data_IF_344327793775
#
_entry.id   IF_344327793775
#
_cell.length_a   1.000
_cell.length_b   1.000
_cell.length_c   1.000
_cell.angle_alpha   90.00
_cell.angle_beta   90.00
_cell.angle_gamma   90.00
#
_symmetry.space_group_name_H-M   'P 1'
#
loop_
_entity.id
_entity.type
_entity.pdbx_description
1 polymer ?
#
# COMPACT_ATOMS: atom_id res chain seq x y z
N UNK A 1 -7.39 -23.13 -3.17
CA UNK A 1 -7.78 -22.75 -2.12
C UNK A 1 -8.88 -21.19 -2.40
N UNK A 2 -10.00 -21.24 -1.79
CA UNK A 2 -10.91 -20.02 -2.46
C UNK A 2 -10.33 -19.36 -1.02
N UNK A 3 -9.92 -17.67 -1.17
CA UNK A 3 -9.94 -16.75 -0.37
C UNK A 3 -11.52 -15.47 -0.82
N UNK A 4 -12.28 -15.28 0.28
CA UNK A 4 -13.59 -14.36 0.11
C UNK A 4 -13.28 -13.11 0.90
N UNK A 5 -12.97 -11.71 0.28
CA UNK A 5 -12.75 -10.62 1.13
C UNK A 5 -13.18 -9.29 0.91
N UNK A 6 -14.22 -8.80 1.37
CA UNK A 6 -14.88 -7.73 1.48
C UNK A 6 -13.63 -6.60 1.10
N UNK A 7 -13.99 -5.32 -0.03
CA UNK A 7 -12.81 -4.79 0.02
C UNK A 7 -14.03 -3.43 -0.39
N UNK A 8 -13.07 -2.13 0.63
CA UNK A 8 -13.50 -1.09 0.63
C UNK A 8 -11.98 -0.09 -0.12
N UNK A 9 -12.83 0.46 -1.11
CA UNK A 9 -12.40 2.03 -1.35
C UNK A 9 -12.50 3.33 -0.76
N UNK A 10 -12.37 4.28 -1.31
CA UNK A 10 -12.68 5.81 -0.77
C UNK A 10 -13.89 5.88 -0.66
N UNK A 11 -13.96 6.71 0.68
CA UNK A 11 -15.14 7.08 0.99
C UNK A 11 -15.77 8.51 0.65
N UNK A 12 -15.04 9.35 -0.09
CA UNK A 12 -14.89 10.43 -1.33
C UNK A 12 -15.33 9.58 -2.56
N UNK A 13 -16.37 10.31 -3.10
CA UNK A 13 -17.04 10.17 -4.35
C UNK A 13 -16.35 10.21 -5.51
N UNK A 14 -15.47 11.06 -6.00
CA UNK A 14 -14.53 11.40 -6.99
C UNK A 14 -13.43 10.34 -6.67
N UNK A 15 -12.82 9.53 -5.89
CA UNK A 15 -12.15 8.69 -5.82
C UNK A 15 -12.35 7.10 -6.25
N UNK A 16 -14.08 7.41 -6.30
CA UNK A 16 -14.64 5.84 -7.30
C UNK A 16 -13.81 5.54 -8.43
N UNK A 17 -13.69 6.86 -9.21
CA UNK A 17 -13.12 6.19 -10.47
C UNK A 17 -12.37 5.50 -10.41
N UNK A 18 -11.23 6.33 -9.71
CA UNK A 18 -9.74 5.01 -9.40
C UNK A 18 -9.93 3.77 -9.01
N UNK A 19 -10.87 3.55 -8.01
CA UNK A 19 -11.45 2.15 -7.31
C UNK A 19 -12.20 1.44 -8.48
N UNK A 20 -12.90 2.18 -9.84
CA UNK A 20 -13.48 1.14 -10.56
C UNK A 20 -12.45 0.63 -11.45
N UNK A 21 -11.32 1.63 -11.66
CA UNK A 21 -10.44 1.39 -11.85
C UNK A 21 -9.41 -0.37 -12.34
N UNK A 22 -9.15 -0.33 -10.80
CA UNK A 22 -8.32 -1.42 -9.99
C UNK A 22 -9.84 -2.80 -9.99
N UNK A 23 -11.19 -2.65 -9.77
CA UNK A 23 -11.97 -3.28 -10.15
C UNK A 23 -12.13 -4.11 -11.63
N UNK A 24 -11.70 -3.23 -12.41
CA UNK A 24 -11.74 -3.50 -14.07
C UNK A 24 -10.31 -4.11 -14.45
N UNK A 25 -9.43 -3.81 -14.09
CA UNK A 25 -8.55 -4.41 -14.07
C UNK A 25 -7.85 -5.40 -13.07
N UNK A 26 -7.98 -5.54 -11.67
CA UNK A 26 -7.55 -6.98 -10.98
C UNK A 26 -8.09 -8.31 -11.82
N UNK A 27 -8.97 -8.58 -12.25
CA UNK A 27 -9.40 -9.77 -12.93
C UNK A 27 -8.99 -10.19 -14.30
N UNK A 28 -8.06 -9.02 -14.91
CA UNK A 28 -7.30 -9.67 -16.18
C UNK A 28 -5.85 -10.04 -15.67
N UNK A 29 -5.11 -9.43 -14.37
CA UNK A 29 -4.19 -10.08 -13.73
C UNK A 29 -4.12 -11.62 -13.46
N UNK A 30 -5.03 -12.25 -13.48
CA UNK A 30 -5.15 -13.98 -12.85
C UNK A 30 -3.89 -14.54 -14.26
N UNK A 31 -3.14 -15.32 -13.16
CA UNK A 31 -2.49 -16.29 -13.61
C UNK A 31 -1.09 -15.45 -14.45
N UNK A 32 -1.61 -14.15 -14.24
CA UNK A 32 0.12 -13.46 -14.82
C UNK A 32 1.26 -13.70 -13.56
N UNK A 33 2.69 -13.94 -14.52
CA UNK A 33 3.44 -14.89 -13.88
C UNK A 33 4.31 -13.65 -13.04
N UNK A 34 4.25 -12.26 -13.34
CA UNK A 34 5.05 -11.40 -12.99
C UNK A 34 4.18 -10.78 -11.43
N UNK A 35 3.15 -10.67 -11.82
CA UNK A 35 2.45 -10.57 -10.33
C UNK A 35 2.52 -11.54 -9.29
N UNK A 36 2.75 -13.16 -9.59
CA UNK A 36 3.09 -13.89 -8.81
C UNK A 36 4.52 -13.79 -8.30
N UNK A 37 5.20 -13.30 -8.64
CA UNK A 37 6.45 -13.60 -8.48
C UNK A 37 6.72 -12.45 -7.48
N UNK A 38 5.89 -11.11 -7.61
CA UNK A 38 6.12 -10.30 -6.37
C UNK A 38 5.17 -10.56 -5.33
N UNK A 39 4.04 -11.14 -5.47
CA UNK A 39 3.02 -11.76 -4.14
C UNK A 39 3.41 -12.88 -3.49
N UNK A 40 4.27 -13.87 -4.04
CA UNK A 40 4.73 -15.58 -3.58
C UNK A 40 6.27 -15.51 -3.49
N UNK A 41 6.90 -15.00 -2.76
CA UNK A 41 8.37 -15.21 -2.33
C UNK A 41 8.95 -17.60 -2.35
N UNK A 42 7.78 -17.68 -2.39
CA UNK A 42 8.42 -19.14 -2.64
C UNK A 42 8.14 -19.84 -4.06
N UNK A 43 7.66 -19.14 -5.29
CA UNK A 43 7.95 -19.21 -6.40
C UNK A 43 9.44 -18.66 -6.89
N UNK A 44 9.66 -17.50 -6.23
CA UNK A 44 11.40 -17.54 -6.59
C UNK A 44 12.48 -18.72 -5.95
N UNK A 45 12.71 -18.74 -4.86
CA UNK A 45 13.16 -19.60 -4.37
C UNK A 45 13.39 -21.00 -4.57
N UNK A 46 11.78 -21.65 -5.03
CA UNK A 46 11.79 -22.94 -5.45
C UNK A 46 11.99 -24.26 -3.97
N UNK A 47 12.10 -23.38 -3.15
CA UNK A 47 12.71 -24.13 -1.88
C UNK A 47 11.55 -25.42 -1.97
N UNK A 48 12.37 -26.59 -1.79
CA UNK A 48 11.72 -28.33 -1.71
C UNK A 48 11.16 -27.78 -0.31
N UNK A 49 9.84 -28.38 -0.71
CA UNK A 49 8.97 -29.07 0.83
C UNK A 49 8.00 -27.10 0.86
N UNK A 50 8.31 -26.55 -0.26
CA UNK A 50 7.40 -25.30 0.49
C UNK A 50 6.23 -25.34 -1.00
N UNK A 51 5.05 -24.73 -0.11
CA UNK A 51 3.87 -24.65 -1.20
C UNK A 51 4.17 -23.43 -2.00
N UNK A 52 4.22 -23.20 -3.46
CA UNK A 52 3.63 -22.09 -4.12
C UNK A 52 2.62 -21.83 -5.24
N UNK A 53 2.16 -20.58 -5.33
CA UNK A 53 0.90 -20.31 -6.17
C UNK A 53 1.53 -21.18 -7.77
N UNK A 54 0.88 -22.06 -7.98
CA UNK A 54 0.74 -22.36 -9.14
C UNK A 54 -0.05 -21.52 -10.59
N UNK A 55 -1.38 -21.32 -9.59
CA UNK A 55 -2.61 -20.35 -10.25
C UNK A 55 -2.85 -19.51 -9.30
N UNK A 56 -3.31 -18.52 -9.87
CA UNK A 56 -4.48 -17.64 -9.05
C UNK A 56 -5.23 -17.01 -9.95
N UNK A 57 -6.50 -16.96 -9.67
CA UNK A 57 -7.42 -16.29 -10.66
C UNK A 57 -8.38 -15.37 -9.67
N UNK A 58 -8.49 -14.03 -10.28
CA UNK A 58 -9.33 -12.74 -9.32
C UNK A 58 -10.81 -12.51 -10.05
N UNK A 59 -11.56 -12.58 -9.05
CA UNK A 59 -12.97 -12.00 -9.28
C UNK A 59 -13.42 -10.98 -8.73
N UNK A 60 -13.92 -9.73 -8.72
CA UNK A 60 -15.20 -8.71 -8.18
C UNK A 60 -16.73 -8.64 -8.70
N UNK A 61 -17.07 -9.19 -7.15
CA UNK A 61 -18.51 -9.50 -7.07
C UNK A 61 -19.31 -8.14 -6.96
N UNK A 62 -19.94 -7.69 -7.68
CA UNK A 62 -20.73 -6.30 -7.56
C UNK A 62 -22.27 -6.23 -7.11
N UNK A 63 -22.99 -7.41 -7.54
CA UNK A 63 -24.15 -7.93 -8.28
C UNK A 63 -24.72 -7.96 -6.85
N UNK A 64 -25.61 -7.00 -6.87
CA UNK A 64 -27.00 -7.14 -5.59
C UNK A 64 -27.19 -8.13 -4.89
N UNK A 65 -27.62 -9.39 -5.88
CA UNK A 65 -28.07 -10.28 -5.70
C UNK A 65 -27.17 -11.95 -5.16
N UNK A 66 -25.62 -10.97 -5.29
CA UNK A 66 -24.71 -12.36 -4.99
C UNK A 66 -23.37 -11.75 -4.01
N UNK A 67 -24.34 -10.30 -3.56
CA UNK A 67 -23.49 -9.82 -2.14
C UNK A 67 -24.04 -10.49 -0.84
N UNK A 68 -24.96 -10.77 -1.15
CA UNK A 68 -25.61 -11.50 0.22
C UNK A 68 -25.13 -12.66 0.54
N UNK A 69 -24.86 -13.64 -0.19
CA UNK A 69 -24.41 -15.12 -0.47
C UNK A 69 -22.94 -14.87 0.43
N UNK A 70 -21.84 -13.65 -0.21
CA UNK A 70 -20.77 -13.73 0.63
C UNK A 70 -20.72 -13.19 1.66
N UNK A 71 -22.14 -11.74 2.02
CA UNK A 71 -21.90 -11.53 3.27
C UNK A 71 -22.00 -12.46 4.43
N UNK A 72 -23.21 -13.20 3.82
CA UNK A 72 -23.45 -14.38 5.19
C UNK A 72 -21.85 -15.24 5.30
N UNK A 73 -21.15 -16.05 4.50
CA UNK A 73 -19.73 -16.67 4.59
C UNK A 73 -19.11 -15.69 5.25
N UNK A 74 -19.20 -14.81 5.02
CA UNK A 74 -17.91 -13.69 6.23
C UNK A 74 -19.00 -13.27 7.94
N UNK A 75 -20.21 -12.69 7.63
CA UNK A 75 -20.59 -13.02 8.83
C UNK A 75 -20.59 -14.15 9.67
N UNK A 76 -20.75 -15.09 9.17
CA UNK A 76 -20.52 -16.33 9.82
C UNK A 76 -19.22 -16.90 10.93
N UNK A 77 -18.16 -16.28 9.95
CA UNK A 77 -16.80 -16.39 10.29
C UNK A 77 -16.49 -15.45 11.06
N UNK A 78 -17.48 -14.10 11.29
CA UNK A 78 -17.38 -12.99 12.00
C UNK A 78 -18.89 -12.49 12.56
N UNK A 79 -19.30 -12.72 13.86
CA UNK A 79 -20.74 -12.26 13.93
C UNK A 79 -20.72 -11.06 14.56
N UNK A 80 -19.55 -10.52 14.24
CA UNK A 80 -19.46 -9.07 15.38
C UNK A 80 -19.13 -7.79 13.75
N UNK A 81 -19.32 -8.71 12.79
CA UNK A 81 -18.97 -8.15 11.48
C UNK A 81 -19.40 -7.87 10.52
N UNK A 82 -20.63 -6.84 10.60
CA UNK A 82 -21.56 -7.09 9.54
C UNK A 82 -21.52 -6.34 7.90
N UNK A 83 -21.14 -7.39 7.51
CA UNK A 83 -20.72 -7.00 5.51
C UNK A 83 -21.59 -6.85 4.51
N UNK A 84 -22.95 -6.85 5.00
CA UNK A 84 -24.09 -6.89 4.74
C UNK A 84 -24.18 -4.89 3.48
N UNK A 85 -23.76 -4.47 4.38
CA UNK A 85 -23.18 -3.09 3.38
C UNK A 85 -22.34 -3.08 2.61
N UNK A 86 -21.29 -3.78 2.34
CA UNK A 86 -20.38 -3.82 1.85
C UNK A 86 -20.28 -4.12 0.01
N UNK A 87 -20.10 -3.19 -0.65
CA UNK A 87 -20.98 -3.10 -2.18
C UNK A 87 -19.79 -4.35 -3.03
N UNK A 88 -18.60 -4.77 -2.39
CA UNK A 88 -17.94 -5.06 -3.43
C UNK A 88 -16.67 -6.14 -2.61
N UNK A 89 -16.70 -7.45 -3.27
CA UNK A 89 -16.14 -8.63 -2.75
C UNK A 89 -14.95 -9.10 -3.45
N UNK A 90 -13.82 -9.05 -3.29
CA UNK A 90 -12.81 -9.66 -4.49
C UNK A 90 -12.50 -11.35 -3.64
N UNK A 91 -12.47 -11.94 -4.72
CA UNK A 91 -12.50 -13.56 -4.75
C UNK A 91 -11.70 -13.81 -5.01
N UNK A 92 -10.85 -14.74 -4.40
CA UNK A 92 -9.01 -14.93 -5.36
C UNK A 92 -9.18 -16.81 -4.95
N UNK A 93 -9.27 -17.50 -6.04
CA UNK A 93 -9.23 -18.64 -6.56
C UNK A 93 -7.48 -18.92 -6.26
N UNK A 94 -6.87 -19.48 -5.50
CA UNK A 94 -5.38 -20.15 -5.46
C UNK A 94 -5.16 -21.52 -5.32
N UNK A 95 -4.68 -21.92 -6.67
CA UNK A 95 -3.79 -23.56 -6.35
C UNK A 95 -2.59 -23.55 -6.22
N UNK A 96 -2.24 -23.91 -4.78
CA UNK A 96 -0.85 -23.78 -4.81
C UNK A 96 -0.68 -25.47 -5.55
N UNK A 97 1.16 -24.95 -5.77
CA UNK A 97 1.70 -26.45 -6.24
C UNK A 97 1.98 -26.84 -4.73
N UNK A 98 1.80 -28.22 -4.12
CA UNK A 98 2.26 -28.61 -2.66
C UNK A 98 2.82 -30.08 -2.92
N UNK A 99 3.84 -30.20 -1.96
CA UNK A 99 4.35 -31.49 -0.89
C UNK A 99 3.67 -31.99 0.04
N UNK A 100 1.93 -32.73 0.05
CA UNK A 100 1.61 -33.15 1.22
C UNK A 100 1.40 -31.77 2.67
N UNK A 101 2.62 -31.02 2.41
CA UNK A 101 2.25 -30.59 4.20
C UNK A 101 2.22 -28.75 3.89
N UNK A 102 1.48 -28.34 2.55
CA UNK A 102 1.10 -26.92 3.18
C UNK A 102 0.30 -26.41 4.00
N UNK A 103 -0.62 -27.12 4.50
CA UNK A 103 -2.01 -26.82 4.95
C UNK A 103 -2.04 -25.56 6.37
N UNK A 104 -1.23 -26.22 7.17
CA UNK A 104 -0.67 -25.57 8.35
C UNK A 104 -0.40 -24.63 8.43
N UNK A 105 0.43 -23.67 7.26
CA UNK A 105 0.62 -22.40 7.07
C UNK A 105 -0.04 -21.69 6.27
N UNK A 106 -1.36 -22.29 5.65
CA UNK A 106 -2.03 -21.86 4.63
C UNK A 106 -2.62 -20.21 4.79
N UNK A 107 -2.84 -20.09 6.43
CA UNK A 107 -3.48 -18.67 6.81
C UNK A 107 -2.36 -17.75 6.84
N UNK A 108 -0.94 -18.42 7.02
CA UNK A 108 -0.20 -17.30 6.83
C UNK A 108 0.53 -16.96 5.43
N UNK A 109 0.52 -18.10 4.98
CA UNK A 109 0.61 -17.38 2.99
C UNK A 109 -0.42 -16.74 2.86
N UNK A 110 -1.10 -16.95 3.04
CA UNK A 110 -2.18 -15.86 2.26
C UNK A 110 -2.53 -14.67 2.83
N UNK A 111 -2.20 -14.43 4.25
CA UNK A 111 -1.76 -12.77 4.33
C UNK A 111 -0.94 -12.06 4.01
N UNK A 112 0.12 -13.39 3.75
CA UNK A 112 1.80 -12.37 3.11
C UNK A 112 1.17 -12.27 1.60
N UNK A 113 0.86 -12.74 0.79
CA UNK A 113 -0.07 -12.65 -0.58
C UNK A 113 -0.39 -11.85 -0.23
N UNK A 114 -1.57 -11.53 0.33
CA UNK A 114 -2.77 -10.61 0.62
C UNK A 114 -1.71 -9.06 0.61
N UNK A 115 -0.81 -9.18 1.92
CA UNK A 115 -0.48 -7.46 2.19
C UNK A 115 0.29 -7.12 1.14
N UNK A 116 1.30 -7.84 0.23
CA UNK A 116 1.89 -7.65 -1.45
C UNK A 116 0.89 -7.12 -2.19
N UNK A 117 0.09 -7.67 -2.36
CA UNK A 117 -1.54 -7.66 -3.34
C UNK A 117 -1.79 -6.39 -3.07
N UNK A 118 -2.26 -5.79 -1.49
CA UNK A 118 -2.81 -4.95 -1.75
C UNK A 118 -1.86 -3.55 -1.17
N UNK A 119 -0.87 -3.53 -0.93
CA UNK A 119 0.21 -2.94 -1.32
C UNK A 119 0.86 -2.47 -2.61
N UNK A 120 1.09 -3.37 -3.42
CA UNK A 120 0.59 -2.93 -5.14
C UNK A 120 -0.45 -2.44 -5.90
N UNK A 121 -1.65 -2.30 -5.32
CA UNK A 121 -3.07 -1.85 -5.42
C UNK A 121 -2.90 -0.23 -5.32
N UNK A 122 -2.37 -0.08 -3.54
CA UNK A 122 -2.28 1.28 -3.52
C UNK A 122 -1.57 2.09 -4.27
N UNK A 123 -0.17 1.45 -4.35
CA UNK A 123 0.82 1.91 -4.99
C UNK A 123 0.33 2.27 -6.51
N UNK A 124 -0.49 1.93 -7.07
CA UNK A 124 -1.41 2.20 -8.36
C UNK A 124 -2.15 3.22 -8.48
N UNK A 125 -3.13 2.94 -7.84
CA UNK A 125 -4.95 4.09 -7.61
C UNK A 125 -4.38 4.79 -6.62
N UNK A 126 -5.33 5.62 -7.01
CA UNK A 126 -5.46 7.16 -6.51
C UNK A 126 -6.70 7.49 -5.54
N UNK A 127 -6.76 5.81 -5.01
CA UNK A 127 -7.55 5.67 -4.00
C UNK A 127 -7.13 4.67 -3.20
N UNK A 128 -7.48 4.66 -1.38
CA UNK A 128 -7.08 3.52 -0.61
C UNK A 128 -8.15 2.24 -1.49
N UNK A 129 -7.51 0.84 -1.38
CA UNK A 129 -8.52 -0.33 -1.51
C UNK A 129 -7.67 -1.26 -0.28
N UNK A 130 -8.78 -1.47 0.73
CA UNK A 130 -8.70 -2.08 1.90
C UNK A 130 -9.08 -3.17 1.78
N UNK A 131 -8.29 -4.46 2.38
CA UNK A 131 -8.92 -5.39 2.26
C UNK A 131 -9.48 -6.11 3.95
N UNK A 132 -10.62 -6.17 4.18
CA UNK A 132 -11.52 -6.20 5.48
C UNK A 132 -11.50 -7.73 5.89
N UNK A 133 -11.41 -8.05 7.05
CA UNK A 133 -10.94 -9.30 7.28
C UNK A 133 -12.40 -10.40 6.56
N UNK A 134 -11.55 -11.44 6.12
CA UNK A 134 -12.49 -12.38 4.96
C UNK A 134 -11.90 -13.60 5.58
N UNK A 135 -12.18 -14.63 4.66
CA UNK A 135 -12.67 -16.28 5.04
C UNK A 135 -11.37 -17.08 3.89
N UNK A 136 -11.10 -18.33 4.72
CA UNK A 136 -10.36 -18.92 3.38
C UNK A 136 -11.13 -20.19 3.82
N UNK A 137 -11.51 -20.93 2.11
CA UNK A 137 -11.82 -22.25 1.81
C UNK A 137 -11.40 -22.95 1.29
N UNK A 138 -11.52 -24.15 1.74
CA UNK A 138 -10.75 -25.64 0.20
C UNK A 138 -11.24 -25.41 -0.92
N UNK A 139 -11.16 -26.51 -1.91
CA UNK A 139 -11.51 -26.45 -3.14
C UNK A 139 -13.18 -27.13 -2.65
N UNK A 140 -13.08 -27.93 -1.74
CA UNK A 140 -14.61 -28.45 -1.45
C UNK A 140 -15.37 -27.55 -0.48
N UNK A 141 -15.11 -26.49 -0.49
CA UNK A 141 -15.79 -25.70 0.60
C UNK A 141 -15.75 -25.70 1.98
N UNK A 142 -15.06 -26.14 2.13
CA UNK A 142 -14.60 -26.13 3.87
C UNK A 142 -14.05 -24.90 4.10
N UNK A 143 -14.15 -24.76 5.65
CA UNK A 143 -14.02 -23.41 6.27
C UNK A 143 -12.46 -23.57 6.55
N UNK A 144 -11.16 -23.21 6.07
CA UNK A 144 -10.34 -23.30 6.72
C UNK A 144 -9.93 -22.21 7.80
N UNK A 145 -9.69 -21.05 7.54
CA UNK A 145 -9.77 -19.94 8.28
C UNK A 145 -9.94 -18.61 8.20
N UNK A 146 -9.43 -17.38 8.52
CA UNK A 146 -9.85 -15.95 8.35
C UNK A 146 -8.61 -15.31 7.71
N UNK A 147 -8.78 -14.45 6.89
CA UNK A 147 -7.62 -13.42 6.73
C UNK A 147 -7.76 -12.45 7.93
N UNK A 148 -6.91 -11.75 8.01
CA UNK A 148 -6.41 -10.13 8.33
C UNK A 148 -6.94 -9.46 7.74
N UNK A 149 -7.23 -7.90 8.57
CA UNK A 149 -7.38 -6.63 8.17
C UNK A 149 -5.99 -6.12 7.27
N UNK A 150 -6.55 -5.77 6.17
CA UNK A 150 -4.80 -4.94 5.56
C UNK A 150 -5.13 -3.90 5.21
N UNK A 151 -5.19 -2.58 5.56
CA UNK A 151 -5.78 -1.20 5.15
C UNK A 151 -4.24 -0.56 5.10
N UNK A 152 -4.48 1.19 4.80
CA UNK A 152 -3.85 2.13 5.06
C UNK A 152 -3.81 3.13 5.40
N UNK A 153 -3.92 4.04 5.43
CA UNK A 153 -4.33 5.81 6.07
C UNK A 153 -3.96 6.51 5.01
N UNK A 154 -3.71 6.12 3.41
CA UNK A 154 -3.06 6.64 2.84
C UNK A 154 -4.44 7.71 1.80
N UNK A 155 -5.55 7.38 2.12
CA UNK A 155 -6.94 8.12 2.04
C UNK A 155 -6.65 9.31 2.71
N UNK A 156 -6.09 9.83 3.24
CA UNK A 156 -5.72 11.37 3.83
C UNK A 156 -4.59 11.55 3.22
N UNK A 157 -3.92 11.34 2.66
CA UNK A 157 -2.97 11.57 1.57
C UNK A 157 -3.34 12.49 0.66
N UNK A 158 -4.65 11.62 -0.07
CA UNK A 158 -5.45 12.00 -1.35
C UNK A 158 -6.35 13.03 -1.22
N UNK A 159 -7.14 13.05 0.24
CA UNK A 159 -7.77 13.92 0.93
C UNK A 159 -7.27 15.14 0.85
N UNK A 160 -5.66 14.76 1.22
CA UNK A 160 -4.60 16.11 1.89
C UNK A 160 -4.19 16.92 0.85
N UNK A 161 -4.06 16.22 -0.26
CA UNK A 161 -3.30 16.24 -2.01
C UNK A 161 -4.54 17.46 -2.71
N UNK A 162 -5.55 17.00 -2.30
CA UNK A 162 -7.04 17.36 -3.40
C UNK A 162 -7.59 18.70 -2.14
N UNK A 163 -7.18 18.98 -1.51
CA UNK A 163 -7.19 19.77 -0.31
C UNK A 163 -6.26 21.15 -0.62
N UNK A 164 -5.30 21.00 -0.53
CA UNK A 164 -4.35 21.76 -1.20
C UNK A 164 -3.62 21.79 -2.75
N UNK A 165 -4.75 21.16 -3.44
CA UNK A 165 -4.47 21.20 -5.05
C UNK A 165 -2.85 20.73 -5.43
N UNK A 166 -2.30 20.48 -4.32
CA UNK A 166 -0.99 19.42 -4.45
C UNK A 166 -0.41 18.74 -3.56
N UNK A 167 0.51 17.51 -4.29
CA UNK A 167 1.05 17.15 -5.84
C UNK A 167 -0.49 16.60 -6.22
N UNK A 168 0.09 17.20 -7.53
CA UNK A 168 -1.30 15.57 -8.33
C UNK A 168 -0.62 14.71 -8.22
N UNK A 169 -1.30 13.72 -7.18
CA UNK A 169 -1.12 12.22 -7.33
C UNK A 169 -2.26 11.45 -8.23
N UNK A 170 -1.25 10.99 -9.53
CA UNK A 170 -1.93 10.13 -10.66
C UNK A 170 -1.98 9.06 -10.57
N UNK A 171 -2.81 8.60 -10.82
CA UNK A 171 -3.62 7.06 -11.63
C UNK A 171 -2.55 6.09 -12.21
N UNK A 172 -2.27 4.86 -12.10
CA UNK A 172 -1.32 3.88 -12.74
C UNK A 172 -2.02 2.91 -13.28
N UNK A 173 -1.75 2.29 -14.21
CA UNK A 173 -2.58 1.17 -14.33
C UNK A 173 -1.87 -0.07 -13.29
N UNK A 174 -2.29 -1.06 -12.78
CA UNK A 174 -1.55 -1.62 -11.91
C UNK A 174 -0.78 -2.74 -12.83
N UNK A 175 -0.67 -3.33 -14.33
CA UNK A 175 0.17 -3.75 -14.85
C UNK A 175 1.40 -2.63 -14.92
N UNK A 176 1.28 -1.78 -15.05
CA UNK A 176 2.57 -0.68 -15.33
C UNK A 176 3.36 -0.71 -14.05
N UNK A 177 3.02 -1.01 -12.70
CA UNK A 177 3.19 -0.52 -11.71
C UNK A 177 3.92 -2.57 -11.39
N UNK A 178 3.83 -3.19 -12.07
CA UNK A 178 3.86 -4.63 -12.06
C UNK A 178 4.98 -4.78 -12.65
N UNK A 179 5.10 -4.35 -13.74
CA UNK A 179 6.29 -4.68 -14.86
C UNK A 179 7.34 -3.57 -14.57
N UNK A 180 7.38 -2.07 -13.87
CA UNK A 180 7.94 -1.64 -13.44
C UNK A 180 9.06 -1.82 -12.61
N UNK A 181 8.22 -2.91 -11.43
CA UNK A 181 9.43 -3.43 -10.38
C UNK A 181 9.75 -4.82 -10.78
N UNK A 182 9.45 -5.71 -11.90
CA UNK A 182 10.22 -6.36 -12.53
C UNK A 182 11.10 -5.91 -13.59
N UNK A 183 11.03 -5.28 -14.28
CA UNK A 183 12.12 -4.44 -15.15
C UNK A 183 13.37 -4.24 -14.19
N UNK A 184 13.67 -3.20 -13.22
CA UNK A 184 14.21 -3.03 -12.60
C UNK A 184 15.22 -4.03 -11.22
N UNK A 185 13.94 -4.99 -11.42
CA UNK A 185 14.57 -6.16 -10.08
C UNK A 185 14.24 -5.72 -8.56
N UNK A 186 13.06 -5.10 -8.50
CA UNK A 186 12.63 -4.59 -7.29
C UNK A 186 11.74 -5.38 -6.65
N UNK A 187 11.63 -6.32 -5.36
CA UNK A 187 10.92 -6.66 -5.40
C UNK A 187 10.41 -6.30 -3.58
N UNK A 188 8.85 -6.61 -2.94
CA UNK A 188 8.83 -5.83 -1.96
C UNK A 188 9.22 -6.52 -0.70
N UNK A 189 9.56 -7.72 -0.53
CA UNK A 189 9.89 -8.13 0.36
C UNK A 189 11.96 -8.52 0.51
N UNK A 190 12.55 -7.66 -0.89
CA UNK A 190 14.08 -7.87 -0.75
C UNK A 190 14.61 -7.08 -0.26
N UNK A 191 15.95 -6.83 0.22
CA UNK A 191 17.08 -5.31 1.01
C UNK A 191 16.77 -4.53 0.16
N UNK A 192 16.45 -3.62 0.05
CA UNK A 192 16.25 -2.51 -0.79
C UNK A 192 18.55 -2.12 -1.93
N UNK A 193 18.11 -2.83 -2.67
CA UNK A 193 19.31 -2.00 -3.48
C UNK A 193 19.88 -0.89 -4.83
N UNK A 194 18.80 0.22 -4.47
CA UNK A 194 18.86 1.47 -4.82
C UNK A 194 17.77 1.99 -4.37
N UNK A 195 17.85 3.48 -4.57
CA UNK A 195 16.83 4.79 -3.73
C UNK A 195 15.51 4.69 -4.31
N UNK A 196 15.32 4.06 -5.52
CA UNK A 196 13.67 3.90 -5.03
C UNK A 196 13.17 2.32 -4.99
N UNK A 197 13.90 1.87 -4.46
CA UNK A 197 13.58 0.14 -3.56
C UNK A 197 13.67 1.02 -2.25
N UNK A 198 14.56 1.63 -1.96
CA UNK A 198 14.21 2.42 -0.45
C UNK A 198 13.19 3.26 -0.01
N UNK A 199 12.61 3.50 -1.14
CA UNK A 199 11.24 4.47 -1.10
C UNK A 199 10.47 3.91 -1.28
N UNK A 200 10.39 2.42 -1.91
CA UNK A 200 9.44 1.11 -1.88
C UNK A 200 9.31 0.69 -0.36
N UNK A 201 10.68 0.14 -0.29
CA UNK A 201 10.47 -0.56 1.56
C UNK A 201 9.74 0.77 2.49
N UNK A 202 10.29 1.90 2.55
CA UNK A 202 9.97 2.74 3.19
C UNK A 202 8.23 3.08 3.11
N UNK A 203 7.82 3.18 2.16
CA UNK A 203 6.43 2.57 2.20
C UNK A 203 5.28 1.72 2.13
N UNK A 204 6.28 0.76 1.97
CA UNK A 204 5.87 -0.79 2.98
C UNK A 204 4.99 -0.51 4.36
N UNK A 205 5.95 0.21 5.12
CA UNK A 205 5.82 0.53 6.22
C UNK A 205 4.39 0.64 6.82
N UNK A 206 3.81 1.56 5.77
CA UNK A 206 2.52 2.39 5.97
C UNK A 206 1.32 1.45 6.15
N UNK A 207 1.53 -0.08 5.51
CA UNK A 207 0.66 -1.01 5.65
C UNK A 207 0.58 -1.67 6.18
N UNK A 208 -0.58 -2.15 7.40
CA UNK A 208 -0.58 -3.08 8.56
C UNK A 208 -1.89 -2.85 8.88
N UNK A 209 -2.15 -3.73 10.47
CA UNK A 209 -3.45 -3.27 11.03
C UNK A 209 -3.77 -2.16 11.42
N UNK A 210 -5.04 -1.29 10.85
CA UNK A 210 -5.51 -0.24 11.48
C UNK A 210 -5.48 0.11 12.78
N UNK A 211 -5.49 -0.94 13.64
CA UNK A 211 -5.52 -0.96 15.29
C UNK A 211 -4.36 -0.21 15.94
N UNK A 212 -3.30 -0.50 14.98
CA UNK A 212 -2.00 0.11 15.97
C UNK A 212 -1.74 1.76 15.61
N UNK A 213 -1.57 2.60 16.64
CA UNK A 213 -1.54 3.49 16.59
C UNK A 213 0.14 3.92 16.15
N UNK A 214 0.76 4.59 14.87
CA UNK A 214 1.70 4.66 14.25
C UNK A 214 2.59 6.02 14.33
N UNK A 215 2.87 6.66 15.29
CA UNK A 215 3.90 7.46 15.53
C UNK A 215 5.19 7.82 14.74
N UNK A 216 5.50 6.42 14.14
CA UNK A 216 7.00 6.71 13.65
C UNK A 216 6.46 6.10 11.65
N UNK A 217 5.12 5.85 11.05
CA UNK A 217 4.99 6.25 9.82
C UNK A 217 5.59 7.96 9.25
N UNK A 218 5.60 8.55 9.88
CA UNK A 218 6.10 9.62 9.52
C UNK A 218 7.62 9.45 9.06
N UNK A 219 8.25 8.95 10.31
CA UNK A 219 9.80 8.46 9.64
C UNK A 219 10.07 7.76 8.63
N UNK A 220 9.31 6.83 8.44
CA UNK A 220 9.32 5.79 7.06
C UNK A 220 8.88 6.73 6.10
N UNK A 221 8.07 7.75 5.83
CA UNK A 221 7.84 8.77 4.85
C UNK A 221 9.22 9.50 4.63
N UNK A 222 9.05 10.32 5.50
CA UNK A 222 10.44 11.25 5.30
C UNK A 222 11.69 10.03 4.93
N UNK A 223 11.97 9.42 5.43
CA UNK A 223 13.00 7.67 4.65
C UNK A 223 12.59 7.94 3.08
N UNK A 224 11.66 7.49 2.72
CA UNK A 224 11.32 7.49 1.42
C UNK A 224 11.82 8.99 0.54
N UNK A 225 10.94 9.66 0.87
CA UNK A 225 10.90 11.25 0.32
C UNK A 225 13.11 11.63 0.39
N UNK A 226 13.19 11.55 1.20
CA UNK A 226 15.10 11.49 1.26
C UNK A 226 15.98 10.79 0.58
N UNK A 227 15.53 9.08 0.28
CA UNK A 227 15.79 8.20 -0.26
C UNK A 227 15.90 8.58 -2.25
N UNK A 228 14.74 9.21 -2.33
CA UNK A 228 14.08 9.57 -4.12
C UNK A 228 14.73 11.29 -3.92
N UNK A 229 15.21 12.11 -3.42
CA UNK A 229 15.45 13.72 -3.51
C UNK A 229 16.19 13.36 -2.47
N UNK A 230 17.41 13.55 -1.82
CA UNK A 230 18.27 13.94 -1.16
C UNK A 230 19.64 13.37 -1.94
N UNK A 231 20.63 13.98 -1.46
CA UNK A 231 22.08 13.45 -1.63
C UNK A 231 22.80 13.67 -1.10
N UNK A 232 23.50 12.81 0.11
CA UNK A 232 25.16 13.90 0.67
C UNK A 232 23.78 14.14 2.12
N UNK A 233 24.83 14.76 3.14
CA UNK A 233 24.22 15.02 4.47
C UNK A 233 23.84 16.74 4.11
N UNK A 234 24.20 17.67 3.55
CA UNK A 234 24.12 19.02 3.58
C UNK A 234 22.50 19.32 3.11
N UNK A 235 22.29 20.18 3.71
CA UNK A 235 20.87 21.32 2.89
C UNK A 235 19.77 20.21 2.61
N UNK A 236 19.62 18.74 2.99
CA UNK A 236 18.68 17.71 2.85
C UNK A 236 17.35 18.68 3.17
N UNK A 237 16.84 19.21 3.58
CA UNK A 237 15.42 20.30 3.29
C UNK A 237 15.53 20.90 2.08
N UNK A 238 16.32 21.37 2.14
CA UNK A 238 16.50 22.72 0.60
C UNK A 238 16.39 21.39 -0.39
N UNK A 239 16.85 20.46 -0.77
CA UNK A 239 16.83 19.63 -1.93
C UNK A 239 15.46 19.09 -1.85
N UNK A 240 15.09 18.85 -0.79
CA UNK A 240 13.77 18.28 -1.18
C UNK A 240 12.55 19.05 -1.58
N UNK A 241 13.10 20.35 -1.06
CA UNK A 241 11.93 21.43 -1.71
C UNK A 241 11.83 21.97 -2.99
N UNK A 242 13.39 22.06 -3.05
CA UNK A 242 13.65 22.66 -4.38
C UNK A 242 13.49 21.25 -5.34
N UNK A 243 14.00 19.93 -5.33
CA UNK A 243 13.89 18.87 -6.06
C UNK A 243 12.19 18.46 -6.00
N UNK A 244 11.44 18.71 -5.25
CA UNK A 244 9.98 18.36 -5.32
C UNK A 244 9.22 19.00 -6.08
N UNK A 245 9.23 20.73 -6.26
CA UNK A 245 9.24 21.63 -6.55
C UNK A 245 9.40 21.39 -8.50
N UNK A 246 10.41 21.06 -8.54
CA UNK A 246 11.04 20.56 -10.07
C UNK A 246 9.90 19.52 -10.61
N UNK A 247 10.09 18.33 -9.59
CA UNK A 247 9.41 17.21 -10.41
C UNK A 247 7.88 17.61 -10.19
N UNK A 248 7.37 17.72 -9.37
CA UNK A 248 5.65 17.87 -8.69
C UNK A 248 4.89 19.13 -9.37
N UNK A 249 5.59 20.25 -9.61
CA UNK A 249 5.15 21.33 -9.85
C UNK A 249 5.31 21.82 -8.42
N UNK A 250 5.15 23.57 -8.64
CA UNK A 250 5.23 24.56 -7.51
C UNK A 250 4.02 24.76 -6.67
N UNK A 251 4.10 24.06 -5.02
CA UNK A 251 2.97 24.58 -4.74
C UNK A 251 2.81 26.30 -4.05
N UNK A 252 1.53 26.51 -4.02
CA UNK A 252 1.30 27.72 -3.88
C UNK A 252 1.50 27.58 -1.82
N UNK A 253 1.47 26.89 -0.73
CA UNK A 253 1.33 27.15 0.56
C UNK A 253 2.32 25.84 1.24
N UNK A 254 3.01 25.18 0.31
CA UNK A 254 3.91 24.58 0.71
C UNK A 254 5.00 24.70 1.44
N UNK A 255 5.75 25.69 1.38
CA UNK A 255 7.23 26.01 2.14
C UNK A 255 6.64 25.49 3.69
N UNK A 256 6.07 26.42 4.31
CA UNK A 256 5.37 26.07 5.73
C UNK A 256 5.43 25.12 6.56
N UNK A 257 4.83 23.73 5.80
CA UNK A 257 4.31 22.80 5.97
C UNK A 257 5.67 21.42 5.65
N UNK A 258 6.47 21.79 4.30
CA UNK A 258 7.22 20.65 4.40
C UNK A 258 8.71 21.43 5.68
N UNK A 259 8.70 22.48 6.12
CA UNK A 259 9.30 22.97 6.99
C UNK A 259 8.85 21.83 8.35
N UNK A 260 7.71 22.16 8.71
CA UNK A 260 7.17 21.87 10.03
C UNK A 260 7.28 20.10 9.85
N UNK A 261 7.31 19.90 9.10
CA UNK A 261 7.21 18.26 8.06
C UNK A 261 9.33 17.76 8.90
N UNK A 262 10.05 18.53 8.72
CA UNK A 262 11.31 18.07 8.55
C UNK A 262 11.70 19.02 10.34
N UNK A 263 10.72 19.53 10.91
CA UNK A 263 11.09 20.05 12.28
C UNK A 263 10.67 18.77 13.19
N UNK A 264 9.73 18.18 12.98
CA UNK A 264 9.35 17.24 12.79
C UNK A 264 9.95 15.74 13.54
N UNK A 265 10.39 15.37 12.53
CA UNK A 265 11.33 14.46 12.17
C UNK A 265 12.40 14.83 12.38
N UNK A 266 13.13 15.56 12.63
CA UNK A 266 14.10 16.18 13.58
C UNK A 266 14.16 16.11 15.34
N UNK A 267 12.98 16.66 15.47
CA UNK A 267 13.10 16.61 16.89
C UNK A 267 12.32 15.21 17.44
N UNK A 268 11.95 14.36 16.99
CA UNK A 268 11.62 12.35 16.70
C UNK A 268 12.66 11.80 16.88
N UNK A 269 13.41 11.99 16.00
CA UNK A 269 14.97 11.68 15.89
C UNK A 269 16.11 12.07 17.27
N UNK A 270 16.19 12.97 17.55
CA UNK A 270 16.99 13.35 18.82
C UNK A 270 16.14 13.17 20.19
N UNK A 271 14.60 13.05 20.00
CA UNK A 271 14.20 12.72 21.18
C UNK A 271 13.57 13.87 21.99
N UNK A 272 13.20 14.95 21.14
CA UNK A 272 12.53 16.23 21.43
C UNK A 272 11.16 16.08 21.41
N UNK A 273 10.31 14.95 21.32
CA UNK A 273 9.37 14.89 21.24
C UNK A 273 8.69 13.85 22.25
N UNK A 274 7.47 13.59 22.94
CA UNK A 274 6.95 12.67 23.40
C UNK A 274 6.47 11.60 22.73
N UNK A 275 6.86 10.03 22.56
CA UNK A 275 6.15 9.31 22.26
C UNK A 275 5.23 8.56 22.98
N UNK A 276 4.25 8.77 22.75
CA UNK A 276 3.37 7.49 23.39
C UNK A 276 3.37 5.91 23.43
N UNK A 277 3.12 5.73 24.89
CA UNK A 277 3.10 4.21 24.61
C UNK A 277 2.81 3.20 23.74
N UNK A 278 3.17 2.35 23.39
CA UNK A 278 2.50 1.40 22.09
C UNK A 278 1.19 0.87 22.58
N UNK A 279 0.20 0.95 23.70
CA UNK A 279 -0.69 0.09 24.32
C UNK A 279 -1.76 1.68 24.90
N UNK A 280 -1.18 2.98 24.63
CA UNK A 280 -1.68 3.99 24.94
C UNK A 280 -3.04 4.09 23.74
N UNK A 281 -4.30 4.27 24.54
CA UNK A 281 -5.66 4.25 24.01
C UNK A 281 -6.01 5.60 24.01
N UNK A 282 -5.83 6.71 23.29
CA UNK A 282 -6.53 8.29 23.83
C UNK A 282 -6.70 8.44 22.21
N UNK A 283 -7.48 8.29 21.80
CA UNK A 283 -8.00 8.74 20.49
C UNK A 283 -8.34 10.75 20.43
N UNK A 284 -7.97 11.13 21.44
CA UNK A 284 -8.75 12.37 22.27
C UNK A 284 -7.02 13.34 22.33
N UNK A 285 -6.08 12.56 22.13
CA UNK A 285 -4.84 13.43 22.52
C UNK A 285 -3.82 13.99 21.72
N UNK A 286 -4.69 13.29 20.10
CA UNK A 286 -4.05 13.15 19.21
C UNK A 286 -3.26 14.78 18.50
N UNK A 287 -2.26 15.35 18.46
CA UNK A 287 -2.41 16.86 17.52
C UNK A 287 -2.62 16.16 15.75
N UNK A 288 -3.61 16.84 15.79
CA UNK A 288 -4.02 17.11 13.91
C UNK A 288 -3.07 17.22 14.01
N UNK A 289 -2.23 18.18 13.72
CA UNK A 289 -1.30 18.45 13.20
C UNK A 289 -0.03 17.55 12.63
N UNK A 290 0.05 16.30 13.48
CA UNK A 290 0.87 15.21 13.33
C UNK A 290 0.34 14.66 11.92
N UNK A 291 -1.01 13.91 11.88
CA UNK A 291 -1.63 13.51 11.04
C UNK A 291 -2.05 14.21 9.34
N UNK A 292 -2.23 15.55 9.06
CA UNK A 292 -1.72 16.68 8.48
C UNK A 292 -0.41 16.58 8.16
N UNK A 293 0.87 16.64 8.63
CA UNK A 293 2.33 16.26 8.15
C UNK A 293 2.37 14.74 7.64
N UNK A 294 1.65 13.83 8.06
CA UNK A 294 1.65 12.65 8.01
C UNK A 294 1.20 12.49 6.39
N UNK A 295 -0.45 12.94 6.22
CA UNK A 295 -0.96 13.10 4.75
C UNK A 295 -0.32 13.74 3.83
N UNK A 296 0.18 14.66 4.39
CA UNK A 296 1.03 15.58 3.25
C UNK A 296 2.53 15.06 2.54
N UNK A 297 3.35 14.64 3.97
CA UNK A 297 4.28 13.93 3.49
C UNK A 297 4.42 12.43 2.60
N UNK A 298 2.84 11.79 3.31
CA UNK A 298 2.65 10.44 2.23
C UNK A 298 2.08 10.72 0.56
N UNK A 299 1.37 11.67 0.63
CA UNK A 299 1.43 12.44 -0.43
C UNK A 299 2.31 12.98 -1.25
N UNK A 300 3.37 13.53 -1.00
CA UNK A 300 4.48 13.67 -1.76
C UNK A 300 5.58 12.33 -1.83
N UNK A 301 5.35 11.14 -1.05
CA UNK A 301 5.95 10.24 -1.56
C UNK A 301 5.64 9.33 -2.46
N UNK A 302 4.10 9.19 -2.32
CA UNK A 302 3.11 8.33 -3.35
C UNK A 302 3.38 9.05 -4.98
N UNK A 303 3.43 10.45 -4.96
CA UNK A 303 3.49 11.36 -5.94
C UNK A 303 5.15 11.05 -7.07
N UNK A 304 5.89 11.05 -6.06
CA UNK A 304 7.05 10.73 -6.53
C UNK A 304 7.45 9.18 -7.23
N UNK A 305 6.93 8.35 -5.97
CA UNK A 305 7.54 6.96 -6.49
C UNK A 305 6.42 5.97 -7.63
N UNK A 306 5.07 7.49 -8.04
CA UNK A 306 4.46 6.98 -9.29
C UNK A 306 4.99 7.56 -10.43
N UNK A 307 5.48 9.14 -10.27
CA UNK A 307 6.30 9.06 -11.30
C UNK A 307 7.64 9.02 -11.50
N UNK A 308 8.31 8.09 -10.86
CA UNK A 308 8.88 7.04 -11.45
C UNK A 308 8.87 6.20 -12.26
N UNK A 309 7.83 5.05 -11.35
CA UNK A 309 6.86 4.53 -12.42
C UNK A 309 6.49 4.69 -13.72
N UNK A 310 5.50 5.91 -13.77
CA UNK A 310 5.08 6.76 -14.93
C UNK A 310 6.17 6.63 -16.15
N UNK A 311 7.40 7.13 -15.28
CA UNK A 311 8.55 7.50 -16.73
C UNK A 311 9.46 6.53 -16.67
N UNK A 312 9.01 5.31 -15.99
CA UNK A 312 9.92 4.02 -16.19
C UNK A 312 11.77 4.20 -15.40
N UNK A 313 11.83 4.41 -14.37
CA UNK A 313 13.19 4.99 -13.81
C UNK A 313 12.85 4.37 -12.58
N UNK A 314 13.97 4.49 -11.76
CA UNK A 314 14.72 4.24 -10.32
C UNK A 314 15.03 5.47 -10.11
N UNK A 315 15.17 6.75 -10.45
CA UNK A 315 16.10 7.73 -9.95
C UNK A 315 15.36 8.95 -10.65
N UNK A 316 15.98 9.93 -10.05
CA UNK A 316 15.47 11.54 -10.69
C UNK A 316 16.84 12.08 -10.56
N UNK A 317 17.36 12.64 -12.26
CA UNK A 317 18.30 13.34 -12.36
C UNK A 317 18.79 14.46 -12.41
N UNK A 318 19.17 15.36 -11.54
CA UNK A 318 19.61 16.59 -11.18
C UNK A 318 21.19 17.17 -11.90
N UNK A 319 20.75 18.04 -13.13
CA UNK A 319 22.07 19.01 -13.05
C UNK A 319 22.25 20.35 -12.48
N UNK A 320 23.40 20.54 -12.01
CA UNK A 320 23.72 22.03 -11.31
C UNK A 320 24.13 23.01 -12.52
N UNK A 321 23.00 23.93 -12.57
CA UNK A 321 23.44 25.14 -13.38
C UNK A 321 24.39 25.71 -12.52
N UNK A 322 25.66 25.79 -12.58
CA UNK A 322 26.42 27.73 -12.32
C UNK A 322 25.66 28.93 -13.24
N UNK A 323 25.49 29.57 -12.58
CA UNK A 323 24.94 30.91 -13.17
C UNK A 323 26.22 31.80 -13.14
#
# INVERSE_FOLDING_TARGET
MKVTIPIRGSDFEEEYVSFDLFVDEIPTLSDNPNLILLIDDYKKTQENGKGYIEKITFQVIREENEIGKYAELINKAFPRFETEYILEYLILNIQLYDDESSFEYSQSLINDILNRLCFLINLSYSTNVDFLPGVIYSYNEEFIDKTKMIGSDIMFAYAHAKKINWPCIRNLKLIDTINWFNKFAIHPNDKSTNNAHRAINAFSYLFDDLNIEKSDHLFWVMLGIEALLAKGINGISNQIREKSAIILGKPTEYTRQLNKLYDYRSRLIHGDTNINPAFHFDYHSFKEAHYDYLAFGTSILIALIRELIYKQKTEFEFELKLK
#
